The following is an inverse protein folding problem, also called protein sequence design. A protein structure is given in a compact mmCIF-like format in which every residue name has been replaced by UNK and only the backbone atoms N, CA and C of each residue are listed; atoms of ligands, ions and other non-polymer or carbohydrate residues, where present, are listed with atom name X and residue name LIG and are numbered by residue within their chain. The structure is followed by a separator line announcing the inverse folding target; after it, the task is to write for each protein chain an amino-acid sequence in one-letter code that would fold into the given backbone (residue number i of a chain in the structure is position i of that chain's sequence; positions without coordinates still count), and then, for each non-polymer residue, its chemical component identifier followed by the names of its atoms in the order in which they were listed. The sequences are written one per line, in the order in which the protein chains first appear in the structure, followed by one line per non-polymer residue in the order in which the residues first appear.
data_IF_485802964981
#
_entry.id   IF_485802964981
#
_cell.length_a   1.000
_cell.length_b   1.000
_cell.length_c   1.000
_cell.angle_alpha   90.00
_cell.angle_beta   90.00
_cell.angle_gamma   90.00
#
_symmetry.space_group_name_H-M   'P 1'
#
loop_
_entity.id
_entity.type
_entity.pdbx_description
1 polymer ?
#
# COMPACT_ATOMS: atom_id res chain seq x y z
N UNK A 1 19.14 -6.37 -0.65
CA UNK A 1 18.77 -7.64 0.19
C UNK A 1 19.69 -7.93 1.20
N UNK A 2 20.75 -7.56 1.49
CA UNK A 2 21.33 -8.10 2.78
C UNK A 2 21.44 -7.14 3.21
N UNK A 3 21.10 -5.66 3.33
CA UNK A 3 21.38 -4.72 4.64
C UNK A 3 19.64 -4.57 5.24
N UNK A 4 18.86 -5.09 5.12
CA UNK A 4 17.82 -5.14 5.46
C UNK A 4 17.50 -5.82 6.59
N UNK A 5 17.92 -6.64 6.60
CA UNK A 5 17.91 -8.06 7.15
C UNK A 5 19.27 -7.62 8.69
N UNK A 6 20.07 -7.02 8.27
CA UNK A 6 20.78 -6.13 9.00
C UNK A 6 19.82 -5.24 10.67
N UNK A 7 19.21 -4.61 9.35
CA UNK A 7 18.06 -3.61 9.94
C UNK A 7 17.62 -4.45 11.09
N UNK A 8 16.66 -5.47 10.43
CA UNK A 8 15.82 -6.18 11.53
C UNK A 8 16.09 -6.58 12.62
N UNK A 9 17.34 -7.03 12.43
CA UNK A 9 18.14 -8.04 13.78
C UNK A 9 18.89 -7.12 14.30
N UNK A 10 19.10 -5.19 14.61
CA UNK A 10 18.69 -4.49 15.28
C UNK A 10 17.61 -4.20 15.91
N UNK A 11 16.32 -4.14 15.35
CA UNK A 11 15.20 -3.74 15.85
C UNK A 11 14.35 -4.57 16.65
N UNK A 12 14.71 -6.21 16.15
CA UNK A 12 14.22 -7.09 17.21
C UNK A 12 14.82 -7.99 18.04
N UNK A 13 15.95 -8.14 17.89
CA UNK A 13 17.06 -8.96 18.44
C UNK A 13 17.49 -7.92 19.51
N UNK A 14 17.85 -6.89 19.34
CA UNK A 14 19.00 -5.76 20.03
C UNK A 14 18.21 -4.75 20.54
N UNK A 15 17.07 -4.78 19.72
CA UNK A 15 16.07 -3.85 20.44
C UNK A 15 16.60 -2.05 19.96
N UNK A 16 17.42 -2.15 19.31
CA UNK A 16 18.35 -0.96 18.65
C UNK A 16 17.58 -0.20 17.86
N UNK A 17 16.41 0.68 17.92
CA UNK A 17 15.39 1.08 17.26
C UNK A 17 16.42 2.27 16.14
N UNK A 18 17.58 2.63 16.76
CA UNK A 18 18.26 4.05 16.35
C UNK A 18 19.32 3.50 15.26
N UNK A 19 19.98 2.13 15.30
CA UNK A 19 20.90 1.23 14.64
C UNK A 19 19.75 1.01 13.16
N UNK A 20 18.90 0.03 13.54
CA UNK A 20 17.92 0.21 12.65
C UNK A 20 17.40 0.61 11.80
N UNK A 21 16.81 2.06 12.45
CA UNK A 21 16.74 2.87 11.58
C UNK A 21 17.99 3.45 10.98
N UNK A 22 19.50 3.91 11.32
CA UNK A 22 20.35 3.81 10.39
C UNK A 22 20.40 2.86 9.17
N UNK A 23 20.36 2.06 9.07
CA UNK A 23 20.51 0.65 8.42
C UNK A 23 19.72 0.64 7.41
N UNK A 24 18.63 1.09 7.90
CA UNK A 24 17.19 1.07 6.56
C UNK A 24 17.79 2.13 5.74
N UNK A 25 18.02 3.66 6.39
CA UNK A 25 18.67 4.82 5.19
C UNK A 25 19.49 4.49 4.58
N UNK A 26 20.64 3.55 5.16
CA UNK A 26 21.58 2.91 4.24
C UNK A 26 21.17 2.11 3.08
N UNK A 27 19.63 1.10 3.46
CA UNK A 27 19.40 0.37 2.66
C UNK A 27 17.92 0.87 1.31
N UNK A 28 17.88 2.08 1.62
CA UNK A 28 17.27 3.10 0.74
C UNK A 28 18.23 3.95 -0.43
N UNK A 29 19.43 3.99 0.03
CA UNK A 29 20.48 4.52 -0.96
C UNK A 29 20.64 3.18 -1.48
N UNK A 30 21.14 1.89 -1.57
CA UNK A 30 21.34 1.39 -2.39
C UNK A 30 20.03 0.66 -3.46
N UNK A 31 18.99 0.64 -2.86
CA UNK A 31 17.83 0.35 -3.93
C UNK A 31 16.99 1.22 -2.75
N UNK A 32 16.80 2.14 -3.65
CA UNK A 32 15.64 3.38 -3.57
C UNK A 32 14.17 3.03 -3.68
N UNK A 33 13.75 1.75 -4.32
CA UNK A 33 12.46 1.19 -4.94
C UNK A 33 11.86 0.56 -3.69
N UNK A 34 12.69 -0.37 -2.75
CA UNK A 34 12.70 -1.25 -2.15
C UNK A 34 11.17 -0.93 -1.44
N UNK A 35 10.03 -0.95 -1.12
CA UNK A 35 8.70 -0.65 -0.37
C UNK A 35 8.79 -0.99 0.14
N UNK A 36 9.37 -2.00 1.30
CA UNK A 36 9.36 -2.54 2.50
C UNK A 36 10.34 -2.17 3.30
N UNK A 37 11.36 -1.50 2.56
CA UNK A 37 12.16 -0.85 3.59
C UNK A 37 11.61 0.10 3.90
N UNK A 38 10.76 1.10 3.21
CA UNK A 38 9.84 2.50 3.94
C UNK A 38 8.80 1.59 4.68
N UNK A 39 8.06 0.51 4.78
CA UNK A 39 7.38 0.27 5.89
C UNK A 39 8.17 0.11 7.05
N UNK A 40 8.95 -0.55 6.88
CA UNK A 40 10.40 -0.36 8.51
C UNK A 40 10.67 0.93 8.95
N UNK A 41 11.03 1.75 7.96
CA UNK A 41 10.80 3.17 8.47
C UNK A 41 9.44 3.77 8.94
N UNK A 42 8.76 3.66 8.27
CA UNK A 42 7.40 4.19 9.21
C UNK A 42 7.14 3.48 10.37
N UNK A 43 7.28 2.61 10.56
CA UNK A 43 6.99 1.55 11.77
C UNK A 43 7.86 2.54 12.45
N UNK A 44 9.02 2.33 12.60
CA UNK A 44 10.07 3.23 13.96
C UNK A 44 9.84 4.84 13.60
N UNK A 45 9.15 5.09 12.75
CA UNK A 45 8.59 7.08 12.56
C UNK A 45 7.05 7.07 13.25
N UNK A 46 6.44 6.08 13.98
CA UNK A 46 5.12 6.23 14.45
C UNK A 46 5.31 7.40 15.21
N UNK A 47 5.98 8.34 15.67
CA UNK A 47 5.93 9.27 16.80
C UNK A 47 6.28 10.38 16.30
N UNK A 48 6.57 10.71 14.87
CA UNK A 48 7.12 11.64 14.26
C UNK A 48 6.12 11.95 13.30
N UNK A 49 5.07 12.13 13.38
CA UNK A 49 4.05 12.28 12.23
C UNK A 49 4.93 12.72 10.16
N UNK A 50 5.49 13.71 10.59
CA UNK A 50 6.04 14.21 9.28
C UNK A 50 6.91 13.05 8.62
N UNK A 51 7.71 12.27 9.32
CA UNK A 51 8.77 10.97 8.86
C UNK A 51 7.52 10.12 8.29
N UNK A 52 6.59 9.63 9.21
CA UNK A 52 5.67 8.53 8.77
C UNK A 52 5.05 9.04 7.74
N UNK A 53 4.36 9.98 7.28
CA UNK A 53 3.84 10.64 6.36
C UNK A 53 4.49 10.48 5.22
N UNK A 54 5.95 10.89 5.11
CA UNK A 54 6.62 10.85 4.09
C UNK A 54 6.83 9.39 3.63
N UNK A 55 7.42 8.42 4.63
CA UNK A 55 7.50 6.94 4.70
C UNK A 55 6.35 6.01 3.66
N UNK A 56 5.34 6.40 4.66
CA UNK A 56 3.64 5.98 3.97
C UNK A 56 3.96 6.28 2.71
N UNK A 57 3.77 7.40 2.31
CA UNK A 57 3.90 7.91 0.45
C UNK A 57 4.70 7.34 -0.32
N UNK A 58 5.76 6.81 0.10
CA UNK A 58 6.68 6.17 -0.69
C UNK A 58 6.56 4.94 -0.45
N UNK A 59 5.94 4.25 0.29
CA UNK A 59 5.83 2.33 1.02
C UNK A 59 4.83 2.03 -0.82
N UNK A 60 3.65 3.24 -0.73
CA UNK A 60 2.56 3.33 -1.35
C UNK A 60 3.20 3.90 -3.04
N UNK A 61 4.05 4.73 -2.99
CA UNK A 61 4.33 4.89 -4.75
C UNK A 61 4.94 3.20 -5.05
N UNK A 62 5.93 2.58 -4.32
CA UNK A 62 6.20 1.84 -4.66
C UNK A 62 5.99 0.36 -4.89
N UNK A 63 5.04 0.29 -3.85
CA UNK A 63 3.94 -0.47 -4.04
C UNK A 63 2.91 -0.80 -5.15
N UNK A 64 2.47 0.43 -5.91
CA UNK A 64 1.70 0.50 -6.67
C UNK A 64 2.31 0.55 -8.62
N UNK A 65 4.00 0.24 -8.24
CA UNK A 65 4.85 0.20 -8.90
C UNK A 65 5.36 -1.45 -9.33
N UNK A 66 5.20 -1.94 -8.16
CA UNK A 66 5.52 -3.41 -8.09
C UNK A 66 4.33 -3.93 -8.88
N UNK A 67 2.99 -3.86 -8.08
CA UNK A 67 2.33 -3.99 -8.65
C UNK A 67 1.76 -3.99 -10.43
N UNK A 68 1.80 -2.60 -10.07
CA UNK A 68 1.84 -2.29 -12.38
C UNK A 68 2.45 -3.28 -12.71
N UNK A 69 3.84 -3.78 -12.57
CA UNK A 69 4.97 -4.39 -13.26
C UNK A 69 4.22 -5.92 -13.03
N UNK A 70 3.72 -5.92 -12.31
CA UNK A 70 3.19 -7.29 -11.85
C UNK A 70 2.38 -8.02 -12.76
N UNK A 71 0.87 -6.90 -13.10
CA UNK A 71 0.10 -6.97 -13.81
C UNK A 71 0.50 -7.09 -15.18
N UNK A 72 1.12 -5.65 -15.81
CA UNK A 72 2.12 -6.21 -16.75
C UNK A 72 2.18 -7.09 -17.20
N UNK A 73 3.77 -7.91 -16.55
CA UNK A 73 3.76 -8.96 -16.55
C UNK A 73 2.89 -10.42 -16.75
N UNK A 74 2.20 -9.90 -16.03
CA UNK A 74 0.96 -11.20 -15.89
C UNK A 74 -0.55 -10.53 -15.81
N UNK A 75 -0.98 -10.30 -17.50
CA UNK A 75 -2.04 -10.09 -17.22
C UNK A 75 -3.43 -10.31 -17.05
N UNK A 76 -3.27 -11.80 -17.04
CA UNK A 76 -4.65 -13.13 -17.15
C UNK A 76 -4.62 -14.22 -15.16
N UNK A 77 -3.27 -13.22 -14.61
CA UNK A 77 -3.16 -14.01 -13.44
C UNK A 77 -4.33 -13.92 -12.44
N UNK A 78 -5.44 -14.34 -12.07
CA UNK A 78 -6.65 -14.32 -11.35
C UNK A 78 -6.00 -14.26 -10.28
N UNK A 79 -5.14 -14.20 -9.25
CA UNK A 79 -4.84 -13.66 -8.44
C UNK A 79 -3.69 -12.11 -7.55
N UNK A 80 -4.01 -11.35 -8.74
CA UNK A 80 -3.89 -10.16 -8.42
C UNK A 80 -4.48 -9.44 -7.23
N UNK A 81 -5.96 -9.76 -6.63
CA UNK A 81 -6.64 -9.26 -6.11
C UNK A 81 -6.13 -9.19 -4.77
N UNK A 82 -5.27 -10.11 -4.20
CA UNK A 82 -4.96 -9.32 -2.64
C UNK A 82 -4.02 -8.25 -2.72
N UNK A 83 -3.12 -8.53 -3.56
CA UNK A 83 -2.08 -7.40 -3.85
C UNK A 83 -2.70 -6.17 -4.47
N UNK A 84 -3.95 -5.80 -5.28
CA UNK A 84 -4.81 -4.78 -5.85
C UNK A 84 -5.87 -4.15 -4.47
N UNK A 85 -5.97 -5.27 -3.48
CA UNK A 85 -6.49 -5.14 -1.86
C UNK A 85 -6.05 -4.18 -1.01
N UNK A 86 -4.49 -4.95 -0.71
CA UNK A 86 -3.61 -4.37 0.04
C UNK A 86 -3.40 -2.82 -0.25
N UNK A 87 -2.99 -2.65 -1.79
CA UNK A 87 -2.46 -1.44 -2.12
C UNK A 87 -3.80 -0.42 -1.73
N UNK A 88 -5.09 -0.76 -2.35
CA UNK A 88 -6.18 0.04 -1.54
C UNK A 88 -6.21 0.46 -0.57
N UNK A 89 -6.02 -0.57 0.81
CA UNK A 89 -6.00 -0.46 1.86
C UNK A 89 -4.79 0.67 2.44
N UNK A 90 -3.34 0.43 2.06
CA UNK A 90 -3.27 1.56 1.93
C UNK A 90 -3.03 2.63 1.36
N UNK A 91 -3.55 2.87 0.52
CA UNK A 91 -4.03 4.15 0.30
C UNK A 91 -5.05 4.90 0.80
N UNK A 92 -5.72 4.54 1.43
CA UNK A 92 -7.09 4.79 2.59
C UNK A 92 -6.28 5.05 4.16
N UNK A 93 -5.14 4.05 4.12
CA UNK A 93 -4.29 4.38 5.49
C UNK A 93 -3.49 5.72 5.12
N UNK A 94 -2.88 5.96 4.36
CA UNK A 94 -2.58 6.98 3.82
C UNK A 94 -3.51 8.59 3.63
N UNK A 95 -4.79 8.09 3.91
CA UNK A 95 -5.80 9.27 3.65
C UNK A 95 -6.08 10.00 2.35
N UNK A 96 -5.43 8.97 1.39
CA UNK A 96 -5.57 9.41 -0.22
C UNK A 96 -6.94 8.75 -0.63
N UNK A 97 -8.04 8.84 -0.28
CA UNK A 97 -9.35 8.40 -0.40
C UNK A 97 -9.26 7.95 -2.06
N UNK A 98 -9.02 8.98 -3.05
CA UNK A 98 -9.07 8.92 -3.84
C UNK A 98 -8.52 7.87 -5.12
N UNK A 99 -7.23 7.60 -4.49
CA UNK A 99 -6.46 6.54 -4.76
C UNK A 99 -7.01 4.89 -4.52
N UNK A 100 -7.28 5.17 -3.03
CA UNK A 100 -8.56 3.65 -2.41
C UNK A 100 -8.99 3.77 -2.96
N UNK A 101 -10.06 4.24 -3.81
CA UNK A 101 -11.41 4.41 -4.25
C UNK A 101 -11.13 3.53 -5.45
N UNK A 102 -10.02 3.83 -6.32
CA UNK A 102 -9.76 3.30 -7.77
C UNK A 102 -9.47 2.15 -7.22
N UNK A 103 -8.83 1.75 -6.60
CA UNK A 103 -8.18 0.34 -6.63
C UNK A 103 -8.78 -0.74 -6.03
N UNK A 104 -9.54 -0.56 -5.05
CA UNK A 104 -11.29 -0.98 -4.55
C UNK A 104 -11.54 -1.24 -5.36
N UNK A 105 -12.08 -0.58 -6.71
CA UNK A 105 -12.90 -0.56 -8.03
C UNK A 105 -11.93 -1.87 -8.90
N UNK A 106 -10.57 -1.54 -8.70
CA UNK A 106 -9.77 -2.66 -9.84
C UNK A 106 -10.21 -4.01 -9.27
N UNK A 107 -10.05 -4.14 -7.90
CA UNK A 107 -10.09 -5.10 -6.75
C UNK A 107 -11.45 -6.19 -7.08
N UNK A 108 -12.70 -5.73 -7.43
CA UNK A 108 -13.93 -6.29 -7.99
C UNK A 108 -13.44 -7.12 -9.31
N UNK A 109 -12.56 -6.73 -10.19
CA UNK A 109 -12.31 -6.96 -11.81
C UNK A 109 -11.25 -8.75 -11.37
N UNK A 110 -10.84 -7.97 -10.00
CA UNK A 110 -9.87 -9.40 -9.89
C UNK A 110 -10.09 -10.58 -9.35
N UNK A 111 -11.18 -10.07 -8.05
CA UNK A 111 -11.92 -11.04 -7.82
C UNK A 111 -12.21 -12.24 -8.54
N UNK A 112 -12.40 -13.56 -8.22
CA UNK A 112 -12.97 -14.80 -9.14
C UNK A 112 -14.21 -15.09 -8.70
N UNK A 113 -14.94 -14.14 -7.37
CA UNK A 113 -16.36 -14.15 -7.28
C UNK A 113 -16.67 -12.71 -6.64
N UNK A 114 -16.83 -11.60 -7.21
CA UNK A 114 -17.46 -10.34 -7.10
C UNK A 114 -18.72 -10.18 -5.85
N UNK A 115 -19.39 -11.28 -5.34
CA UNK A 115 -20.28 -11.26 -4.39
C UNK A 115 -19.32 -11.53 -3.22
N UNK A 116 -18.50 -11.88 -3.33
CA UNK A 116 -17.68 -12.10 -2.24
C UNK A 116 -17.29 -10.83 -1.76
N UNK A 117 -16.42 -9.81 -2.90
CA UNK A 117 -16.26 -8.86 -2.34
C UNK A 117 -17.14 -7.63 -2.56
N UNK A 118 -18.98 -7.72 -2.81
CA UNK A 118 -19.36 -7.24 -2.60
C UNK A 118 -20.11 -7.48 -1.31
N UNK A 119 -19.80 -8.85 -0.37
CA UNK A 119 -19.73 -8.76 1.01
C UNK A 119 -19.31 -9.09 1.83
N UNK A 120 -17.78 -8.10 1.95
CA UNK A 120 -17.14 -7.90 2.56
C UNK A 120 -17.52 -6.26 3.61
N UNK A 121 -17.08 -6.08 4.81
CA UNK A 121 -18.52 -5.46 5.45
C UNK A 121 -17.81 -3.94 5.74
N UNK A 122 -16.65 -3.69 5.32
CA UNK A 122 -15.96 -2.36 4.76
C UNK A 122 -16.17 -1.79 3.59
N UNK A 123 -15.99 -2.57 2.27
CA UNK A 123 -16.66 -2.56 0.93
C UNK A 123 -18.27 -1.55 0.98
N UNK A 124 -18.95 -2.34 1.94
CA UNK A 124 -20.48 -2.27 1.93
C UNK A 124 -20.30 -0.89 2.81
N UNK A 125 -19.72 -0.68 3.93
CA UNK A 125 -19.76 0.56 4.61
C UNK A 125 -18.72 1.96 3.33
N UNK A 126 -18.25 1.56 3.03
CA UNK A 126 -17.41 2.38 1.72
C UNK A 126 -18.55 2.71 0.82
N UNK A 127 -19.04 2.12 0.00
CA UNK A 127 -20.02 2.18 -0.93
C UNK A 127 -21.10 3.25 -0.45
N UNK A 128 -21.53 2.92 0.83
CA UNK A 128 -22.71 3.46 1.45
C UNK A 128 -22.70 4.74 1.53
N UNK A 129 -21.16 4.83 1.75
CA UNK A 129 -20.66 6.84 2.01
C UNK A 129 -20.98 7.63 1.22
N UNK A 130 -21.84 8.25 1.10
CA UNK A 130 -21.94 9.51 0.03
C UNK A 130 -21.15 10.29 -0.49
N UNK A 131 -19.49 10.41 -0.08
CA UNK A 131 -19.04 10.76 -0.91
C UNK A 131 -18.52 9.81 -1.90
N UNK A 132 -17.90 8.57 -1.87
CA UNK A 132 -18.04 7.61 -2.68
C UNK A 132 -19.25 7.57 -4.04
N UNK A 133 -20.48 7.47 -3.35
CA UNK A 133 -21.28 7.76 -4.52
C UNK A 133 -21.68 9.23 -5.18
N UNK A 134 -20.85 10.13 -4.85
CA UNK A 134 -21.02 10.87 -5.35
C UNK A 134 -18.96 11.08 -6.14
N UNK A 135 -18.03 10.86 -6.34
CA UNK A 135 -17.12 10.53 -6.42
C UNK A 135 -17.14 9.49 -8.01
N UNK A 136 -17.84 8.64 -7.90
CA UNK A 136 -18.33 7.37 -8.70
C UNK A 136 -18.96 7.71 -9.87
N UNK A 137 -20.16 8.99 -9.16
CA UNK A 137 -20.85 9.98 -10.56
C UNK A 137 -20.50 11.02 -11.19
N UNK A 138 -19.12 11.28 -11.04
CA UNK A 138 -18.28 12.42 -11.11
C UNK A 138 -17.50 11.70 -11.87
N UNK A 139 -16.70 10.49 -12.05
CA UNK A 139 -15.62 9.75 -12.83
C UNK A 139 -16.45 9.13 -14.14
N UNK A 140 -18.07 8.33 -13.77
CA UNK A 140 -18.87 8.22 -14.96
C UNK A 140 -19.14 9.24 -15.44
N UNK A 141 -19.18 10.41 -15.83
CA UNK A 141 -19.64 11.98 -16.55
C UNK A 141 -18.49 12.51 -17.13
N UNK A 142 -16.68 11.40 -16.60
CA UNK A 142 -15.81 12.00 -17.84
C UNK A 142 -15.30 11.24 -18.71
N UNK A 143 -16.04 9.57 -18.38
CA UNK A 143 -15.63 8.58 -19.87
C UNK A 143 -16.93 9.10 -20.97
#
# INVERSE_FOLDING_TARGET
MQIVYVGDLYRDLFKDSVKAFETYMKAIKTDPENADVYLELMTLSVKDEKNYKIYLNKYVEYKQKELNALISNYPNHIDHSAHVYHLAETYAIAGDIKNALIWYEEFIQYTSNPREAESNDWFKEMILTKEYKNLVKKYKKQK
#
